data_IF_394167807244
#
_entry.id   IF_394167807244
#
_cell.length_a   1.000
_cell.length_b   1.000
_cell.length_c   1.000
_cell.angle_alpha   90.00
_cell.angle_beta   90.00
_cell.angle_gamma   90.00
#
_symmetry.space_group_name_H-M   'P 1'
#
loop_
_entity.id
_entity.type
_entity.pdbx_description
1 polymer ?
#
# COMPACT_ATOMS: atom_id res chain seq x y z
N UNK A 1 18.93 -21.33 -0.35
CA UNK A 1 17.92 -21.12 -0.22
C UNK A 1 16.68 -21.08 -1.11
N UNK A 2 15.41 -20.96 -1.41
CA UNK A 2 14.78 -20.75 -2.58
C UNK A 2 13.45 -19.67 -2.14
N UNK A 3 13.28 -18.96 -3.23
CA UNK A 3 12.55 -17.87 -3.43
C UNK A 3 11.77 -18.23 -4.12
N UNK A 4 10.51 -16.90 -4.27
CA UNK A 4 9.67 -17.22 -5.56
C UNK A 4 9.24 -15.78 -5.91
N UNK A 5 9.01 -15.36 -7.42
CA UNK A 5 9.23 -14.65 -7.43
C UNK A 5 7.49 -14.53 -8.31
N UNK A 6 7.10 -13.47 -7.51
CA UNK A 6 5.07 -13.47 -7.10
C UNK A 6 4.88 -12.15 -7.90
N UNK A 7 3.87 -12.18 -8.82
CA UNK A 7 3.31 -10.22 -9.07
C UNK A 7 1.78 -10.25 -9.06
N UNK A 8 1.64 -9.77 -8.02
CA UNK A 8 0.14 -9.55 -7.52
C UNK A 8 -0.45 -8.28 -8.88
N UNK A 9 -1.69 -8.07 -8.98
CA UNK A 9 -2.40 -7.33 -10.03
C UNK A 9 -2.67 -6.13 -9.92
N UNK A 10 -1.77 -5.30 -10.62
CA UNK A 10 -1.80 -4.07 -10.36
C UNK A 10 -1.01 -3.44 -9.76
N UNK A 11 0.26 -4.53 -9.28
CA UNK A 11 1.67 -4.01 -8.89
C UNK A 11 2.18 -3.01 -10.00
N UNK A 12 2.96 -2.43 -9.74
CA UNK A 12 4.10 -1.43 -10.17
C UNK A 12 5.24 -2.87 -10.79
N UNK A 13 5.62 -3.95 -10.51
CA UNK A 13 6.40 -5.17 -10.41
C UNK A 13 6.25 -6.43 -9.96
N UNK A 14 7.03 -7.05 -9.99
CA UNK A 14 6.32 -8.53 -9.01
C UNK A 14 7.87 -8.45 -7.80
N UNK A 15 7.59 -9.19 -6.75
CA UNK A 15 8.20 -9.23 -5.61
C UNK A 15 8.30 -10.23 -5.47
N UNK A 16 9.80 -10.02 -5.13
CA UNK A 16 11.31 -11.36 -4.79
C UNK A 16 10.15 -12.34 -3.10
N UNK A 17 9.56 -13.08 -2.89
CA UNK A 17 9.61 -13.83 -1.68
C UNK A 17 10.10 -14.22 -1.22
N UNK A 18 10.47 -14.51 0.32
CA UNK A 18 11.79 -15.01 0.61
C UNK A 18 11.07 -16.04 1.96
N UNK A 19 11.01 -17.03 2.07
CA UNK A 19 10.74 -18.09 3.45
C UNK A 19 11.69 -17.92 4.60
N UNK A 20 11.28 -17.01 5.54
CA UNK A 20 11.87 -16.90 6.72
C UNK A 20 12.13 -18.38 7.44
N UNK A 21 11.75 -19.02 7.41
CA UNK A 21 11.38 -20.47 7.72
C UNK A 21 12.98 -21.40 6.89
N UNK A 22 13.12 -20.90 5.76
CA UNK A 22 14.31 -21.35 4.96
C UNK A 22 15.61 -20.32 5.04
N UNK A 23 15.60 -19.55 5.92
CA UNK A 23 16.74 -18.46 5.94
C UNK A 23 17.42 -18.82 6.94
N UNK A 24 18.37 -18.29 7.27
CA UNK A 24 19.48 -19.04 8.77
C UNK A 24 18.59 -17.61 9.57
N UNK A 25 18.79 -17.92 10.95
CA UNK A 25 18.89 -17.12 11.67
C UNK A 25 19.62 -15.71 11.81
N UNK A 26 19.05 -14.64 11.62
CA UNK A 26 19.64 -13.54 11.47
C UNK A 26 20.10 -12.81 10.17
N UNK A 27 19.89 -14.20 8.86
CA UNK A 27 19.83 -13.62 7.34
C UNK A 27 18.64 -12.39 6.97
N UNK A 28 19.23 -11.55 6.19
CA UNK A 28 18.75 -10.00 5.86
C UNK A 28 18.29 -9.54 6.88
N UNK A 29 18.85 -9.44 8.29
CA UNK A 29 19.06 -8.40 9.05
C UNK A 29 19.93 -7.45 8.55
N UNK A 30 21.20 -7.71 7.97
CA UNK A 30 21.53 -6.50 7.76
C UNK A 30 21.92 -5.83 6.16
N UNK A 31 22.09 -4.52 5.83
CA UNK A 31 21.93 -4.06 4.79
C UNK A 31 23.10 -4.62 3.40
N UNK A 32 24.11 -4.80 4.06
CA UNK A 32 25.27 -5.58 2.97
C UNK A 32 24.58 -6.52 2.33
N UNK A 33 23.80 -7.73 3.41
CA UNK A 33 22.89 -8.72 2.51
C UNK A 33 22.21 -8.59 1.63
N UNK A 34 21.60 -7.34 1.98
CA UNK A 34 20.03 -7.18 0.94
C UNK A 34 20.60 -6.66 -0.46
N UNK A 35 21.98 -6.09 -0.23
CA UNK A 35 22.84 -5.24 -1.27
C UNK A 35 23.56 -6.11 -2.26
N UNK A 36 24.24 -7.50 -1.60
CA UNK A 36 24.28 -8.37 -2.33
C UNK A 36 23.38 -9.21 -3.21
N UNK A 37 22.17 -9.69 -2.56
CA UNK A 37 20.93 -9.91 -2.71
C UNK A 37 20.14 -8.88 -4.70
N UNK A 38 20.27 -7.64 -4.18
CA UNK A 38 20.30 -6.82 -5.25
C UNK A 38 20.94 -6.47 -6.29
N UNK A 39 22.22 -7.10 -6.16
CA UNK A 39 23.20 -7.28 -6.96
C UNK A 39 23.42 -8.35 -7.95
N UNK A 40 23.26 -9.77 -7.57
CA UNK A 40 22.64 -11.10 -8.08
C UNK A 40 21.52 -11.05 -8.80
N UNK A 41 20.45 -10.16 -8.04
CA UNK A 41 19.26 -10.19 -9.23
C UNK A 41 19.51 -9.38 -10.35
N UNK A 42 20.53 -8.05 -10.33
CA UNK A 42 20.92 -7.35 -11.55
C UNK A 42 21.59 -8.34 -12.50
N UNK A 43 22.62 -9.12 -12.24
CA UNK A 43 23.58 -9.93 -13.03
C UNK A 43 22.81 -11.06 -13.27
N UNK A 44 21.54 -11.45 -12.99
CA UNK A 44 20.65 -12.37 -13.29
C UNK A 44 19.67 -12.56 -14.22
N UNK A 45 19.82 -10.55 -14.73
CA UNK A 45 18.62 -10.21 -15.53
C UNK A 45 17.54 -9.57 -14.75
N UNK A 46 17.27 -10.27 -13.24
CA UNK A 46 16.17 -9.80 -12.76
C UNK A 46 16.01 -8.41 -11.89
N UNK A 47 16.90 -7.26 -12.10
CA UNK A 47 16.62 -5.98 -11.56
C UNK A 47 15.69 -5.45 -11.78
N UNK A 48 15.04 -5.77 -12.53
CA UNK A 48 13.22 -5.22 -12.01
C UNK A 48 12.42 -5.67 -11.16
N UNK A 49 12.72 -6.68 -10.10
CA UNK A 49 12.31 -7.32 -8.72
C UNK A 49 13.05 -6.15 -7.98
N UNK A 50 12.00 -4.96 -7.67
CA UNK A 50 12.79 -4.14 -7.03
C UNK A 50 11.91 -3.65 -5.68
N UNK A 51 11.28 -5.42 -4.56
CA UNK A 51 10.38 -5.72 -3.82
C UNK A 51 10.68 -6.65 -3.38
N UNK A 52 11.18 -6.45 -2.03
CA UNK A 52 11.09 -8.38 -1.33
C UNK A 52 10.42 -8.42 -0.40
N UNK A 53 9.49 -8.82 0.28
CA UNK A 53 8.98 -9.81 1.40
C UNK A 53 9.60 -10.96 1.55
N UNK A 54 9.28 -10.54 2.93
CA UNK A 54 9.84 -11.70 4.22
C UNK A 54 8.47 -12.07 5.03
N UNK A 55 8.37 -13.76 4.60
CA UNK A 55 7.36 -14.44 5.01
C UNK A 55 7.62 -15.98 5.92
N UNK A 56 6.93 -15.76 7.06
CA UNK A 56 6.97 -17.07 8.08
C UNK A 56 6.13 -17.23 8.88
N UNK A 57 5.81 -18.39 9.53
CA UNK A 57 4.83 -18.48 11.28
C UNK A 57 4.82 -17.37 11.56
N UNK A 58 4.06 -17.02 11.88
CA UNK A 58 4.05 -15.99 13.63
C UNK A 58 4.16 -17.03 14.76
N UNK A 59 4.94 -16.05 15.93
CA UNK A 59 5.05 -16.45 17.12
C UNK A 59 4.20 -15.83 17.94
N UNK A 60 3.07 -15.50 17.61
CA UNK A 60 1.65 -14.89 17.93
C UNK A 60 0.69 -15.59 17.53
N UNK A 61 0.02 -16.67 18.84
CA UNK A 61 -1.28 -17.56 17.89
C UNK A 61 -2.43 -17.07 17.35
N UNK A 62 -2.67 -15.49 17.37
CA UNK A 62 -3.77 -14.74 16.94
C UNK A 62 -3.28 -14.86 15.15
N UNK A 63 -1.79 -15.19 14.76
CA UNK A 63 -2.02 -15.06 13.24
C UNK A 63 -0.65 -16.27 12.96
N UNK A 64 -1.49 -16.73 11.62
CA UNK A 64 -0.52 -17.70 10.55
C UNK A 64 0.26 -17.11 10.35
N UNK A 65 0.99 -16.03 9.63
CA UNK A 65 2.21 -15.85 9.09
C UNK A 65 2.70 -14.24 9.55
N UNK A 66 3.97 -13.66 10.40
CA UNK A 66 3.96 -12.77 9.91
C UNK A 66 4.78 -12.36 8.65
N UNK A 67 5.14 -10.81 8.14
CA UNK A 67 5.03 -10.08 7.00
C UNK A 67 5.82 -9.03 7.32
N UNK A 68 6.98 -9.12 6.41
CA UNK A 68 7.81 -8.05 6.28
C UNK A 68 7.99 -7.46 5.20
N UNK A 69 7.90 -5.98 4.53
CA UNK A 69 8.03 -5.64 3.27
C UNK A 69 9.54 -4.66 3.49
N UNK A 70 10.12 -5.34 2.35
CA UNK A 70 11.70 -4.08 1.52
C UNK A 70 10.97 -3.22 0.34
N UNK A 71 11.49 -2.08 0.39
CA UNK A 71 10.83 -1.61 -0.75
C UNK A 71 12.86 -1.33 -1.42
N UNK A 72 13.13 -1.66 -2.15
CA UNK A 72 14.27 -1.16 -3.21
C UNK A 72 14.07 -0.04 -3.28
N UNK A 73 14.91 0.64 -3.39
CA UNK A 73 15.12 2.49 -3.78
C UNK A 73 16.38 2.33 -4.80
N UNK A 74 16.87 3.73 -5.04
CA UNK A 74 17.32 3.74 -6.44
C UNK A 74 18.62 3.16 -6.72
N UNK A 75 19.15 3.42 -5.38
CA UNK A 75 20.67 3.38 -4.96
C UNK A 75 21.14 1.63 -4.68
N UNK A 76 21.49 1.27 -5.17
CA UNK A 76 21.94 -0.37 -5.08
C UNK A 76 21.83 -0.79 -3.52
N UNK A 77 22.34 0.12 -2.84
CA UNK A 77 22.13 -0.21 -0.95
C UNK A 77 20.97 0.33 -0.56
N UNK A 78 20.26 0.87 -1.23
CA UNK A 78 18.98 1.74 -0.76
C UNK A 78 17.70 1.10 -0.55
N UNK A 79 17.15 0.85 0.96
CA UNK A 79 16.40 0.03 1.20
C UNK A 79 15.88 0.85 1.92
N UNK A 80 14.30 0.29 2.07
CA UNK A 80 13.72 1.16 3.31
C UNK A 80 12.55 0.26 3.59
N UNK A 81 12.83 -0.04 4.94
CA UNK A 81 11.64 -0.85 6.18
C UNK A 81 10.90 -0.40 6.60
N UNK A 82 9.92 0.95 6.55
CA UNK A 82 8.95 1.41 7.42
C UNK A 82 7.74 0.94 6.13
N UNK A 83 7.69 1.14 4.94
CA UNK A 83 6.80 1.12 3.99
C UNK A 83 5.98 -0.59 4.35
N UNK A 84 4.73 -0.26 4.55
CA UNK A 84 3.82 -1.74 3.91
C UNK A 84 3.76 -1.75 2.43
N UNK A 85 3.19 -2.78 2.24
CA UNK A 85 2.80 -2.87 0.81
C UNK A 85 2.06 -4.31 0.41
N UNK A 86 0.69 -3.73 0.38
CA UNK A 86 -0.50 -4.74 -0.01
C UNK A 86 -0.58 -5.65 -1.23
N UNK A 87 0.05 -5.42 -2.25
CA UNK A 87 0.37 -6.37 -3.23
C UNK A 87 2.10 -7.50 -2.83
N UNK A 88 2.38 -6.70 -2.21
CA UNK A 88 3.49 -7.88 -1.84
C UNK A 88 3.47 -8.85 -0.52
N UNK A 89 2.12 -8.03 0.32
CA UNK A 89 1.70 -9.36 1.38
C UNK A 89 0.54 -10.44 0.41
N UNK A 90 -0.08 -9.92 -0.82
CA UNK A 90 -0.71 -10.58 -0.97
C UNK A 90 0.16 -11.56 -2.02
N UNK A 91 0.84 -11.42 -2.88
CA UNK A 91 2.18 -11.92 -3.39
C UNK A 91 2.94 -12.95 -2.19
N UNK A 92 3.14 -12.60 -0.79
CA UNK A 92 3.44 -13.68 -0.38
C UNK A 92 2.33 -14.47 0.45
N UNK A 93 1.13 -14.39 0.19
CA UNK A 93 0.37 -15.48 0.84
C UNK A 93 -0.13 -16.29 -0.35
N UNK A 94 0.18 -15.79 -1.53
CA UNK A 94 -0.08 -16.72 -2.31
C UNK A 94 1.21 -17.58 -2.50
N UNK A 95 2.59 -17.01 -2.51
CA UNK A 95 3.72 -17.86 -2.13
C UNK A 95 3.64 -19.04 -1.62
N UNK A 96 3.16 -18.62 -0.25
CA UNK A 96 2.74 -19.56 0.89
C UNK A 96 2.23 -20.73 0.95
N UNK A 97 1.32 -20.59 -0.23
CA UNK A 97 0.23 -22.05 -1.01
C UNK A 97 -1.04 -22.27 0.11
N UNK A 98 -1.33 -22.09 0.97
CA UNK A 98 -2.18 -21.66 2.04
C UNK A 98 -3.70 -21.77 1.26
N UNK A 99 -4.23 -22.55 1.16
CA UNK A 99 -5.67 -22.73 0.40
C UNK A 99 -7.02 -21.99 1.68
N UNK A 100 -6.91 -21.49 2.92
CA UNK A 100 -7.87 -21.36 3.93
C UNK A 100 -7.50 -19.83 3.91
N UNK A 101 -8.72 -19.15 4.78
CA UNK A 101 -8.13 -17.89 5.19
C UNK A 101 -6.68 -17.78 6.01
N UNK A 102 -6.16 -16.58 5.46
CA UNK A 102 -4.38 -16.59 6.20
C UNK A 102 -4.31 -14.52 6.86
N UNK A 103 -4.58 -15.03 8.13
CA UNK A 103 -3.97 -14.00 9.22
C UNK A 103 -2.81 -13.74 9.31
N UNK A 104 -2.64 -12.24 8.85
CA UNK A 104 -0.90 -12.00 8.31
C UNK A 104 -0.93 -10.84 9.30
N UNK A 105 0.05 -11.16 10.35
CA UNK A 105 0.91 -9.81 11.11
C UNK A 105 1.91 -9.12 10.17
N UNK A 106 1.17 -7.71 9.61
CA UNK A 106 1.69 -6.70 8.68
C UNK A 106 3.39 -6.29 10.02
N UNK A 107 4.23 -6.89 9.89
CA UNK A 107 5.14 -6.67 11.02
C UNK A 107 5.22 -5.48 11.10
N UNK A 108 5.99 -4.72 10.06
CA UNK A 108 6.52 -2.97 10.06
C UNK A 108 5.16 -2.09 10.47
N UNK A 109 4.08 -2.46 10.33
CA UNK A 109 2.82 -1.67 10.35
C UNK A 109 2.21 -2.05 11.49
N UNK A 110 2.84 -3.00 12.25
CA UNK A 110 1.64 -3.06 13.19
C UNK A 110 0.22 -4.09 12.85
N UNK A 111 -0.01 -3.62 11.99
CA UNK A 111 -1.27 -3.81 10.82
C UNK A 111 -1.97 -5.44 11.18
N UNK A 112 -2.90 -6.16 11.86
CA UNK A 112 -3.47 -6.88 11.69
C UNK A 112 -4.47 -7.00 9.80
N UNK A 113 -3.83 -8.14 9.13
CA UNK A 113 -4.19 -8.52 7.49
C UNK A 113 -5.01 -9.56 7.35
N UNK A 114 -6.30 -9.60 6.98
CA UNK A 114 -7.08 -11.06 6.41
C UNK A 114 -6.79 -11.35 5.15
N UNK A 115 -6.48 -12.11 4.82
CA UNK A 115 -6.40 -12.20 3.36
C UNK A 115 -7.70 -13.79 3.38
N UNK A 116 -8.70 -13.49 2.49
CA UNK A 116 -9.82 -14.02 2.31
C UNK A 116 -9.80 -14.86 1.08
N UNK A 117 -9.51 -16.48 0.22
CA UNK A 117 -9.43 -16.57 -0.63
C UNK A 117 -10.87 -16.56 -1.09
N UNK A 118 -11.35 -16.28 -2.21
CA UNK A 118 -12.49 -16.47 -3.24
C UNK A 118 -12.68 -17.87 -4.24
N UNK A 119 -14.19 -18.72 -4.28
CA UNK A 119 -13.93 -19.12 -5.27
C UNK A 119 -13.68 -19.08 -6.46
N UNK A 120 -13.25 -17.76 -7.37
CA UNK A 120 -12.83 -17.88 -8.54
C UNK A 120 -11.24 -17.56 -8.10
N UNK A 121 -10.66 -17.95 -7.50
CA UNK A 121 -8.97 -17.60 -7.24
C UNK A 121 -8.67 -16.30 -6.70
N UNK A 122 -9.61 -15.20 -6.73
CA UNK A 122 -9.08 -13.82 -6.00
C UNK A 122 -9.19 -13.51 -4.94
N UNK A 123 -8.90 -12.61 -4.25
CA UNK A 123 -8.28 -12.43 -2.70
C UNK A 123 -9.60 -11.16 -2.14
N UNK A 124 -10.43 -11.45 -1.40
CA UNK A 124 -10.44 -9.93 -0.46
C UNK A 124 -8.98 -9.79 0.97
N UNK A 125 -8.63 -8.99 0.48
CA UNK A 125 -7.50 -8.61 1.24
C UNK A 125 -8.01 -7.39 2.47
N UNK A 126 -8.21 -7.81 3.81
CA UNK A 126 -8.69 -7.02 4.81
C UNK A 126 -7.85 -5.99 6.07
N UNK A 127 -7.70 -5.01 6.24
CA UNK A 127 -6.96 -4.46 7.45
C UNK A 127 -7.91 -4.46 8.23
N UNK A 128 -7.36 -4.80 9.43
CA UNK A 128 -8.59 -5.19 10.40
C UNK A 128 -8.09 -4.32 11.74
N UNK A 129 -7.62 -2.78 11.54
CA UNK A 129 -7.62 -2.22 12.84
C UNK A 129 -8.42 -1.41 13.02
N UNK A 130 -9.56 -1.68 13.83
CA UNK A 130 -10.60 -1.06 15.01
C UNK A 130 -10.07 0.43 15.08
N UNK A 131 -10.45 1.77 14.77
CA UNK A 131 -9.48 3.33 15.25
C UNK A 131 -10.79 4.30 15.16
N UNK A 132 -10.88 5.10 16.15
CA UNK A 132 -11.72 6.07 15.87
C UNK A 132 -11.16 7.03 14.73
N UNK A 133 -11.91 8.05 14.09
CA UNK A 133 -11.50 8.66 12.88
C UNK A 133 -10.36 9.92 13.21
N UNK A 134 -10.46 10.66 14.43
CA UNK A 134 -9.75 11.31 14.77
C UNK A 134 -8.25 10.50 14.93
N UNK A 135 -8.01 9.29 15.36
CA UNK A 135 -6.85 8.49 15.14
C UNK A 135 -6.21 7.85 13.66
N UNK A 136 -6.61 8.20 12.65
CA UNK A 136 -6.28 8.41 11.54
C UNK A 136 -5.96 9.36 11.02
N UNK A 137 -5.88 10.37 11.57
CA UNK A 137 -5.06 12.14 11.00
C UNK A 137 -4.15 12.28 12.15
N UNK A 138 -2.80 11.89 11.38
CA UNK A 138 -1.54 12.05 11.93
C UNK A 138 -1.11 13.26 12.40
N UNK A 139 -1.67 14.40 12.17
CA UNK A 139 -1.42 15.77 12.29
C UNK A 139 -2.80 16.05 13.50
N UNK A 140 -3.68 15.84 13.55
CA UNK A 140 -4.78 16.17 14.11
C UNK A 140 -6.20 16.37 13.37
N UNK A 141 -5.95 16.96 12.14
CA UNK A 141 -6.29 17.70 11.12
C UNK A 141 -6.83 16.55 9.85
N UNK A 142 -8.41 17.08 9.35
CA UNK A 142 -8.62 16.03 8.41
C UNK A 142 -7.91 17.05 7.23
N UNK A 143 -7.62 18.22 7.08
CA UNK A 143 -7.34 19.32 6.32
C UNK A 143 -6.23 20.37 6.42
N UNK A 144 -5.29 20.38 5.52
CA UNK A 144 -4.67 21.55 6.01
C UNK A 144 -3.99 22.28 4.61
N UNK A 145 -2.69 22.96 4.79
CA UNK A 145 -2.04 23.57 3.77
C UNK A 145 -0.87 22.84 3.61
N UNK A 146 -0.34 22.17 2.30
CA UNK A 146 1.09 21.99 2.20
C UNK A 146 1.46 22.45 0.82
N UNK A 147 2.35 23.09 0.21
CA UNK A 147 2.82 24.18 -0.82
C UNK A 147 1.69 24.64 -1.61
N UNK A 148 1.04 25.36 -0.85
CA UNK A 148 -0.58 26.00 -1.66
C UNK A 148 -1.32 25.34 -1.81
N UNK A 149 -1.57 23.80 -1.51
CA UNK A 149 -2.83 22.89 -2.32
C UNK A 149 -3.25 22.77 -0.62
N UNK A 150 -4.37 22.75 -1.25
CA UNK A 150 -5.61 21.89 0.44
C UNK A 150 -5.37 20.35 0.18
N UNK A 151 -4.49 19.84 1.68
CA UNK A 151 -4.34 18.31 1.18
C UNK A 151 -4.94 17.47 2.64
N UNK A 152 -5.17 16.26 2.52
CA UNK A 152 -5.86 15.57 3.84
C UNK A 152 -4.35 14.81 3.82
N UNK A 153 -4.02 14.52 5.26
CA UNK A 153 -2.83 13.38 5.73
C UNK A 153 -4.00 12.44 6.34
N UNK A 154 -3.83 11.02 5.75
CA UNK A 154 -4.58 10.00 6.47
C UNK A 154 -3.42 8.47 6.68
N UNK A 155 -3.51 7.96 7.87
CA UNK A 155 -2.45 6.68 8.44
C UNK A 155 -4.09 5.51 8.50
N UNK A 156 -4.34 5.15 7.14
CA UNK A 156 -4.61 3.64 7.60
C UNK A 156 -3.69 2.37 6.77
N UNK A 157 -3.18 2.18 7.11
CA UNK A 157 -2.08 0.70 6.95
C UNK A 157 -0.70 1.95 6.71
N UNK A 158 -0.96 2.19 4.98
CA UNK A 158 0.56 3.43 5.02
C UNK A 158 0.02 4.78 5.02
N UNK A 159 0.50 5.59 5.90
CA UNK A 159 0.41 7.67 5.69
C UNK A 159 0.25 7.66 4.53
N UNK A 160 -0.59 8.42 3.77
CA UNK A 160 -1.37 9.15 2.50
C UNK A 160 -1.46 10.53 2.65
N UNK A 161 -0.81 11.30 1.47
CA UNK A 161 -1.66 12.01 1.37
C UNK A 161 -2.57 12.46 0.24
N UNK A 162 -3.76 13.05 0.26
CA UNK A 162 -4.70 13.29 -1.00
C UNK A 162 -4.76 14.48 -1.31
N UNK A 163 -4.80 15.28 -2.33
CA UNK A 163 -5.08 16.30 -3.23
C UNK A 163 -6.59 16.16 -3.85
N UNK A 164 -7.09 17.39 -3.85
CA UNK A 164 -8.26 17.40 -5.03
C UNK A 164 -7.67 17.56 -6.31
N UNK A 165 -8.20 16.91 -6.92
CA UNK A 165 -7.94 16.73 -8.71
C UNK A 165 -8.03 18.16 -9.20
N UNK A 166 -9.05 18.64 -8.92
CA UNK A 166 -9.43 20.34 -9.28
C UNK A 166 -8.19 21.35 -8.27
N UNK A 167 -7.77 21.28 -7.63
CA UNK A 167 -6.73 21.80 -6.62
C UNK A 167 -5.21 21.92 -7.63
N UNK A 168 -5.31 20.89 -8.41
CA UNK A 168 -3.79 20.71 -9.59
C UNK A 168 -4.59 21.15 -11.28
N UNK A 169 -5.86 21.65 -10.84
CA UNK A 169 -6.18 22.21 -12.35
C UNK A 169 -6.71 20.89 -13.45
N UNK A 170 -6.96 19.65 -12.64
CA UNK A 170 -7.51 18.52 -13.56
C UNK A 170 -9.23 18.64 -13.30
N UNK A 171 -10.08 18.84 -13.73
CA UNK A 171 -11.17 18.71 -14.16
C UNK A 171 -11.91 17.66 -14.74
N UNK A 172 -11.65 16.51 -15.17
CA UNK A 172 -12.13 15.30 -15.90
C UNK A 172 -11.23 14.64 -15.18
N UNK A 173 -12.09 13.00 -15.22
CA UNK A 173 -10.90 12.12 -15.34
C UNK A 173 -9.93 11.59 -16.14
N UNK A 174 -10.29 11.53 -17.65
CA UNK A 174 -9.15 11.76 -18.40
C UNK A 174 -7.64 12.45 -18.45
N UNK A 175 -8.41 14.06 -17.64
CA UNK A 175 -7.41 14.64 -17.26
C UNK A 175 -6.50 14.38 -16.18
N UNK A 176 -7.04 13.46 -15.26
CA UNK A 176 -6.36 13.14 -14.49
C UNK A 176 -5.89 11.77 -14.57
N UNK A 177 -5.80 10.77 -15.02
CA UNK A 177 -5.30 9.55 -15.81
C UNK A 177 -4.39 10.33 -16.87
N UNK A 178 -4.47 11.25 -17.68
CA UNK A 178 -3.44 11.70 -18.92
C UNK A 178 -2.21 12.80 -17.86
N UNK A 179 -2.33 12.69 -16.44
CA UNK A 179 -1.45 13.91 -15.66
C UNK A 179 -0.51 13.53 -16.38
N UNK A 180 0.92 14.71 -16.93
CA UNK A 180 1.90 14.42 -16.78
C UNK A 180 2.76 14.92 -15.60
N UNK A 181 4.46 14.91 -16.61
CA UNK A 181 5.28 15.25 -15.38
C UNK A 181 5.20 16.51 -14.49
N UNK A 182 5.02 17.33 -14.90
CA UNK A 182 4.25 18.85 -13.97
C UNK A 182 3.48 18.37 -12.94
N UNK A 183 2.52 17.94 -13.54
CA UNK A 183 1.62 18.04 -11.69
C UNK A 183 1.72 16.49 -10.86
N UNK A 184 2.69 15.91 -11.92
CA UNK A 184 3.67 14.39 -10.77
C UNK A 184 4.62 15.37 -9.84
N UNK A 185 5.63 16.32 -10.50
CA UNK A 185 6.38 17.60 -9.61
C UNK A 185 6.37 17.88 -8.62
N UNK A 186 4.60 18.15 -8.71
CA UNK A 186 3.82 19.34 -7.77
C UNK A 186 3.28 18.10 -6.76
N UNK A 187 2.60 16.96 -7.05
CA UNK A 187 2.50 15.87 -6.37
C UNK A 187 3.95 15.62 -4.94
N UNK A 188 5.19 15.28 -5.95
CA UNK A 188 5.79 14.63 -5.13
C UNK A 188 6.70 15.49 -4.40
N UNK A 189 6.25 17.10 -4.89
CA UNK A 189 6.59 18.54 -3.20
C UNK A 189 5.51 18.16 -2.67
N UNK A 190 4.83 18.23 -2.48
CA UNK A 190 3.90 17.65 -1.52
C UNK A 190 4.30 16.65 -0.46
N UNK A 191 4.43 15.72 -0.96
CA UNK A 191 4.91 14.57 -0.87
C UNK A 191 6.33 14.91 0.18
N UNK A 192 6.87 15.25 -0.21
CA UNK A 192 8.49 16.08 0.36
C UNK A 192 7.72 16.40 1.42
N UNK A 193 7.17 17.70 1.71
CA UNK A 193 6.48 18.30 2.75
C UNK A 193 6.04 17.86 3.51
N UNK A 194 4.70 16.77 3.78
CA UNK A 194 4.05 15.79 4.01
C UNK A 194 5.25 15.07 4.65
N UNK A 195 6.24 14.31 4.08
CA UNK A 195 7.05 13.73 4.61
C UNK A 195 8.44 14.26 5.69
N UNK A 196 8.51 15.42 5.46
CA UNK A 196 9.14 16.48 6.82
C UNK A 196 8.39 16.54 7.72
N UNK A 197 7.00 17.09 7.76
CA UNK A 197 5.72 17.19 8.74
C UNK A 197 5.76 15.69 9.66
N UNK A 198 5.91 14.86 9.43
CA UNK A 198 5.72 13.18 10.17
C UNK A 198 6.92 12.90 10.56
N UNK A 199 8.30 13.82 10.18
CA UNK A 199 9.20 13.21 10.63
C UNK A 199 10.06 12.06 9.64
N UNK A 200 9.45 11.73 8.68
CA UNK A 200 10.33 10.41 7.92
C UNK A 200 11.16 11.14 6.91
N UNK A 201 12.09 10.38 6.51
CA UNK A 201 12.95 10.65 5.25
C UNK A 201 12.87 10.83 4.32
N UNK A 202 12.97 12.34 3.26
CA UNK A 202 12.35 12.72 2.04
C UNK A 202 12.34 11.58 0.85
N UNK A 203 13.68 11.27 1.32
CA UNK A 203 14.00 9.65 -0.07
C UNK A 203 13.54 8.63 0.54
N UNK A 204 12.73 8.61 1.09
CA UNK A 204 11.77 7.89 1.83
C UNK A 204 10.33 7.04 0.66
N UNK A 205 10.00 5.83 0.57
CA UNK A 205 8.74 5.51 0.19
C UNK A 205 7.37 6.18 0.96
N UNK A 206 7.35 6.98 2.05
CA UNK A 206 6.17 6.85 3.03
C UNK A 206 6.38 9.06 2.92
N UNK A 207 5.28 9.61 3.42
CA UNK A 207 4.09 9.05 2.73
C UNK A 207 3.94 9.04 1.39
N UNK A 208 2.58 8.01 1.27
CA UNK A 208 2.63 8.15 -0.46
C UNK A 208 1.50 9.13 -0.82
N UNK A 209 1.54 9.55 -1.93
CA UNK A 209 0.60 10.54 -2.59
C UNK A 209 -0.18 10.41 -3.50
N UNK A 210 -1.20 10.92 -3.84
CA UNK A 210 -2.55 11.00 -4.79
C UNK A 210 -3.40 12.05 -4.85
N UNK A 211 -3.81 12.62 -6.24
CA UNK A 211 -4.51 13.18 -7.10
C UNK A 211 -6.31 12.69 -6.55
N UNK A 212 -7.11 12.79 -6.10
CA UNK A 212 -8.16 12.67 -6.27
C UNK A 212 -9.63 13.26 -7.07
N UNK A 213 -10.27 12.85 -7.99
CA UNK A 213 -11.50 13.54 -7.70
C UNK A 213 -13.06 12.85 -7.91
N UNK A 214 -13.88 13.10 -8.27
CA UNK A 214 -15.36 13.15 -8.32
C UNK A 214 -15.82 13.34 -9.67
N UNK A 215 -16.20 12.29 -10.71
CA UNK A 215 -16.02 12.67 -12.20
C UNK A 215 -17.58 11.61 -12.32
N UNK A 216 -17.83 10.86 -11.53
CA UNK A 216 -19.06 10.18 -12.12
C UNK A 216 -20.11 9.57 -10.26
N UNK A 217 -21.19 9.41 -10.70
CA UNK A 217 -21.91 9.41 -9.17
C UNK A 217 -21.44 8.34 -8.57
N UNK A 218 -21.36 8.28 -7.37
CA UNK A 218 -20.96 7.37 -6.44
C UNK A 218 -19.52 6.67 -6.58
N UNK A 219 -18.77 7.16 -7.70
CA UNK A 219 -16.85 6.83 -7.72
C UNK A 219 -15.58 7.85 -6.90
N UNK A 220 -15.10 7.58 -6.86
CA UNK A 220 -13.11 8.33 -6.65
C UNK A 220 -13.08 7.69 -7.90
N UNK A 221 -12.27 8.94 -8.84
CA UNK A 221 -11.06 8.51 -9.76
C UNK A 221 -9.34 8.96 -8.86
N UNK A 222 -8.97 8.27 -8.82
CA UNK A 222 -7.42 8.62 -8.00
C UNK A 222 -6.37 7.81 -8.74
N UNK A 223 -5.36 9.05 -8.92
CA UNK A 223 -4.06 8.68 -9.63
C UNK A 223 -2.82 9.23 -8.27
N UNK A 224 -2.20 8.11 -8.33
CA UNK A 224 -1.00 7.94 -7.02
C UNK A 224 0.05 7.70 -7.90
N UNK A 225 0.67 8.69 -6.92
CA UNK A 225 2.34 8.25 -7.13
C UNK A 225 3.21 7.03 -6.38
N UNK A 226 4.17 6.77 -7.34
CA UNK A 226 4.87 5.10 -6.69
C UNK A 226 6.39 6.45 -5.92
N UNK A 227 7.86 6.44 -5.56
CA UNK A 227 8.45 7.04 -4.97
C UNK A 227 9.12 8.33 -6.36
N UNK A 228 9.57 7.80 -7.32
CA UNK A 228 9.67 8.83 -8.66
C UNK A 228 9.09 8.78 -9.59
N UNK A 229 8.06 8.14 -9.66
CA UNK A 229 7.04 7.95 -11.26
C UNK A 229 5.58 7.52 -10.40
N UNK A 230 4.79 7.86 -11.77
CA UNK A 230 3.39 7.62 -11.63
C UNK A 230 3.18 6.05 -11.20
N UNK A 231 1.81 5.83 -10.22
CA UNK A 231 1.90 4.17 -10.02
C UNK A 231 0.55 3.63 -11.31
N UNK A 232 1.08 2.80 -11.78
CA UNK A 232 0.38 1.94 -12.64
C UNK A 232 -1.19 2.26 -12.99
N UNK A 233 -1.59 2.13 -11.19
CA UNK A 233 -2.74 2.03 -10.75
C UNK A 233 -3.18 2.26 -9.43
N UNK A 234 -3.54 1.54 -8.67
CA UNK A 234 -3.79 2.42 -6.79
C UNK A 234 -2.65 1.03 -6.50
N UNK A 235 -2.01 1.40 -5.07
CA UNK A 235 -1.17 0.39 -4.28
C UNK A 235 -2.78 -0.21 -3.78
N UNK A 236 -2.59 -1.61 -3.40
CA UNK A 236 -3.39 -1.84 -2.56
C UNK A 236 -3.59 -0.79 -1.18
N UNK A 237 -2.55 -0.98 -0.33
CA UNK A 237 -2.79 -0.02 0.63
C UNK A 237 -3.14 1.37 0.62
N UNK A 238 -3.20 2.01 -0.69
CA UNK A 238 -3.34 3.47 -1.33
C UNK A 238 -5.52 3.17 -1.15
N UNK A 239 -5.70 2.62 -1.84
CA UNK A 239 -7.20 1.80 -1.82
C UNK A 239 -7.97 2.05 -0.51
N UNK A 240 -7.09 0.94 0.45
CA UNK A 240 -7.54 0.86 1.60
C UNK A 240 -7.69 2.10 2.66
N UNK A 241 -6.69 2.87 2.92
CA UNK A 241 -6.11 4.38 3.34
C UNK A 241 -7.42 5.12 2.87
N UNK A 242 -7.50 5.51 1.66
CA UNK A 242 -8.47 6.20 0.35
C UNK A 242 -10.13 5.71 1.21
N UNK A 243 -10.35 4.56 1.17
CA UNK A 243 -11.78 4.39 2.09
C UNK A 243 -11.58 4.67 2.72
N UNK A 244 -10.52 4.18 4.27
CA UNK A 244 -11.00 5.12 5.58
C UNK A 244 -10.76 6.50 5.39
N UNK A 245 -9.97 7.43 4.41
CA UNK A 245 -10.32 8.57 4.69
C UNK A 245 -11.72 9.19 3.79
N UNK A 246 -12.51 8.59 3.03
CA UNK A 246 -13.85 8.64 2.55
C UNK A 246 -14.91 8.89 3.89
N UNK A 247 -14.60 8.00 4.97
CA UNK A 247 -15.38 8.29 5.97
C UNK A 247 -14.58 9.30 7.39
N UNK A 248 -13.58 10.20 7.33
CA UNK A 248 -13.31 10.70 8.00
C UNK A 248 -13.88 12.42 7.43
N UNK A 249 -14.93 13.08 8.50
CA UNK A 249 -15.18 14.02 8.09
C UNK A 249 -14.39 15.30 7.97
N UNK A 250 -14.43 16.27 6.75
CA UNK A 250 -13.87 17.35 6.40
C UNK A 250 -12.24 16.86 5.61
N UNK A 251 -12.13 15.84 5.27
CA UNK A 251 -11.06 15.12 4.61
C UNK A 251 -11.33 15.23 2.95
N UNK A 252 -10.54 15.56 1.92
CA UNK A 252 -10.32 15.56 0.51
C UNK A 252 -11.28 14.61 0.04
N UNK A 253 -10.99 13.21 0.27
CA UNK A 253 -11.98 11.58 0.15
C UNK A 253 -13.40 11.86 0.50
N UNK A 254 -13.34 12.82 1.66
CA UNK A 254 -15.03 13.22 2.20
C UNK A 254 -15.48 13.92 1.64
N UNK A 255 -15.10 15.12 1.59
CA UNK A 255 -15.45 16.44 0.77
C UNK A 255 -16.07 15.70 -0.73
N UNK A 256 -15.12 14.95 -1.49
CA UNK A 256 -15.45 14.45 -2.97
C UNK A 256 -16.49 14.03 -2.98
N UNK A 257 -17.17 13.16 -2.02
CA UNK A 257 -18.00 12.14 -2.09
C UNK A 257 -19.08 12.39 -0.93
N UNK A 258 -20.32 13.56 -1.76
CA UNK A 258 -21.43 13.86 -1.52
C UNK A 258 -21.46 14.55 0.48
N UNK A 259 -20.22 14.43 0.73
CA UNK A 259 -19.68 15.67 1.74
C UNK A 259 -21.11 15.54 2.93
N UNK A 260 -21.33 16.40 3.35
CA UNK A 260 -22.29 16.97 4.25
C UNK A 260 -24.07 16.33 4.40
N UNK A 261 -24.62 15.99 2.90
CA UNK A 261 -25.48 14.86 2.54
C UNK A 261 -24.87 13.49 2.83
N UNK A 262 -23.93 12.74 2.98
CA UNK A 262 -24.17 11.48 3.45
C UNK A 262 -24.58 11.28 4.53
N UNK A 263 -25.05 10.00 5.12
CA UNK A 263 -25.82 10.00 6.77
C UNK A 263 -24.41 9.64 7.33
N UNK A 264 -24.27 10.06 8.61
CA UNK A 264 -23.63 9.84 9.38
C UNK A 264 -23.62 8.01 9.80
N UNK A 265 -22.15 7.61 9.94
CA UNK A 265 -22.00 5.95 10.25
C UNK A 265 -23.34 5.73 11.05
N UNK A 266 -23.97 4.99 11.00
CA UNK A 266 -25.77 4.36 11.61
C UNK A 266 -24.95 3.73 12.56
N UNK A 267 -25.79 3.48 13.94
CA UNK A 267 -25.67 2.26 14.63
C UNK A 267 -25.77 1.08 13.86
N UNK A 268 -24.67 0.00 14.17
CA UNK A 268 -24.71 -1.25 13.60
C UNK A 268 -23.31 -1.07 12.55
N UNK A 269 -22.81 -2.01 12.77
CA UNK A 269 -21.77 -2.08 11.26
C UNK A 269 -22.17 -2.40 9.97
N UNK A 270 -22.06 -0.95 9.14
CA UNK A 270 -22.48 -0.76 7.75
C UNK A 270 -21.09 -1.28 6.91
N UNK A 271 -21.29 -2.15 6.39
CA UNK A 271 -19.93 -2.10 5.18
C UNK A 271 -20.70 -1.36 4.03
N UNK A 272 -19.74 0.06 3.70
CA UNK A 272 -19.77 0.77 2.95
C UNK A 272 -19.19 0.50 1.62
N UNK A 273 -19.31 0.23 0.45
CA UNK A 273 -18.64 -0.29 -0.90
C UNK A 273 -18.27 1.01 -1.07
N UNK A 274 -17.17 1.40 -2.26
CA UNK A 274 -16.47 2.39 -3.04
C UNK A 274 -16.00 1.73 -3.94
N UNK A 275 -16.05 2.03 -5.20
CA UNK A 275 -15.31 2.12 -6.66
C UNK A 275 -14.74 3.07 -6.32
N UNK A 276 -13.27 2.78 -6.46
CA UNK A 276 -11.92 3.39 -7.12
C UNK A 276 -11.60 3.11 -8.21
N UNK A 277 -11.91 4.81 -9.41
CA UNK A 277 -11.43 4.19 -10.76
C UNK A 277 -10.13 4.64 -10.97
N UNK A 278 -9.19 3.41 -11.17
CA UNK A 278 -7.78 3.82 -11.11
C UNK A 278 -7.20 3.97 -13.06
N UNK A 279 -6.13 4.06 -13.08
CA UNK A 279 -5.77 3.64 -14.85
C UNK A 279 -5.47 2.81 -15.19
N UNK A 280 -5.61 1.69 -14.35
CA UNK A 280 -5.30 -0.09 -14.65
C UNK A 280 -6.42 -0.61 -14.45
N UNK A 281 -7.51 0.44 -14.64
CA UNK A 281 -9.00 -0.48 -14.06
C UNK A 281 -9.86 -0.29 -12.68
N UNK A 282 -10.99 -0.16 -12.57
CA UNK A 282 -11.51 0.14 -11.31
C UNK A 282 -11.35 -0.92 -9.82
N UNK A 283 -11.20 -1.01 -8.94
CA UNK A 283 -10.75 -1.22 -7.78
C UNK A 283 -12.03 -1.06 -6.55
N UNK A 284 -12.43 -2.38 -5.97
CA UNK A 284 -13.60 -1.94 -5.46
C UNK A 284 -12.93 -2.71 -3.66
N UNK A 285 -13.35 -1.49 -3.15
CA UNK A 285 -12.87 -1.58 -1.42
C UNK A 285 -14.29 -0.92 -1.02
N UNK A 286 -14.11 -1.30 0.37
CA UNK A 286 -15.05 -0.94 1.17
C UNK A 286 -14.84 -1.20 2.92
N UNK A 287 -15.39 -0.17 3.28
CA UNK A 287 -14.82 0.50 4.85
C UNK A 287 -15.97 -0.01 5.71
N UNK A 288 -15.87 -0.66 7.03
CA UNK A 288 -16.95 -0.60 7.88
C UNK A 288 -16.78 -0.30 9.35
N UNK A 289 -17.74 -0.16 10.10
CA UNK A 289 -17.91 -0.13 11.32
C UNK A 289 -18.95 1.09 11.86
N UNK A 290 -18.42 2.23 13.26
CA UNK A 290 -20.22 2.93 13.47
C UNK A 290 -20.19 4.20 14.24
N UNK A 291 -20.49 5.10 13.83
CA UNK A 291 -20.53 5.95 14.26
C UNK A 291 -19.26 7.12 13.93
N UNK A 292 -18.13 7.16 14.69
CA UNK A 292 -17.16 7.73 14.67
C UNK A 292 -15.80 6.76 14.64
N UNK A 293 -15.93 5.40 14.21
CA UNK A 293 -14.82 4.54 14.79
C UNK A 293 -15.06 3.80 12.99
N UNK A 294 -13.94 3.50 12.62
CA UNK A 294 -13.31 2.56 11.90
C UNK A 294 -13.32 1.52 12.44
N UNK A 295 -14.03 -0.17 11.54
CA UNK A 295 -13.63 -1.12 12.14
C UNK A 295 -13.06 -1.79 11.30
N UNK A 296 -12.83 -2.28 9.98
CA UNK A 296 -11.94 -2.51 9.22
C UNK A 296 -11.85 -1.65 7.16
N UNK A 297 -10.71 -2.24 6.85
CA UNK A 297 -11.38 -1.48 5.43
C UNK A 297 -11.05 -2.62 4.62
N UNK A 298 -11.32 -3.34 3.42
CA UNK A 298 -11.03 -4.52 2.47
C UNK A 298 -11.18 -3.87 1.24
N UNK A 299 -9.95 -4.69 0.55
CA UNK A 299 -9.97 -4.66 -1.21
C UNK A 299 -10.19 -5.60 -1.95
N UNK A 300 -11.49 -5.59 -2.57
CA UNK A 300 -11.99 -7.03 -3.37
C UNK A 300 -11.52 -7.34 -4.30
N UNK A 301 -11.22 -8.43 -5.11
CA UNK A 301 -11.20 -9.24 -6.39
C UNK A 301 -9.80 -8.93 -6.78
N UNK A 302 -8.70 -9.30 -5.70
CA UNK A 302 -7.52 -9.23 -5.67
C UNK A 302 -6.76 -10.53 -6.25
N UNK A 303 -6.00 -10.55 -6.92
CA UNK A 303 -5.12 -11.69 -7.79
C UNK A 303 -3.34 -11.39 -7.53
N UNK A 304 -3.01 -12.52 -7.03
CA UNK A 304 -1.71 -12.45 -8.20
C UNK A 304 -1.04 -14.07 -8.32
N UNK A 305 0.00 -14.17 -9.01
CA UNK A 305 0.64 -15.23 -10.03
C UNK A 305 2.34 -15.56 -9.57
N UNK A 306 2.75 -16.64 -9.53
CA UNK A 306 3.63 -16.68 -9.04
C UNK A 306 4.36 -17.18 -10.98
N UNK A 307 5.60 -16.22 -10.99
CA UNK A 307 6.11 -16.50 -11.61
C UNK A 307 7.75 -17.35 -12.08
N UNK A 308 7.95 -17.54 -10.81
CA UNK A 308 9.07 -18.61 -10.56
C UNK A 308 9.42 -18.62 -9.19
N UNK A 309 9.39 -20.47 -9.24
CA UNK A 309 9.49 -21.08 -7.76
C UNK A 309 10.86 -21.16 -7.84
N UNK A 310 10.78 -21.56 -6.67
CA UNK A 310 12.10 -22.38 -5.93
C UNK A 310 13.33 -22.00 -6.63
N UNK A 311 13.94 -20.60 -6.64
CA UNK A 311 14.73 -19.49 -7.29
C UNK A 311 15.33 -19.54 -6.12
N UNK A 312 16.80 -20.35 -6.56
CA UNK A 312 18.14 -20.87 -5.91
C UNK A 312 18.94 -19.44 -5.43
N UNK A 313 18.99 -18.67 -4.61
CA UNK A 313 20.24 -17.96 -3.90
C UNK A 313 21.46 -17.76 -4.06
N UNK A 314 22.28 -17.00 -3.87
CA UNK A 314 23.51 -17.37 -3.92
C UNK A 314 23.67 -16.84 -2.47
N UNK A 315 24.49 -18.39 -1.87
CA UNK A 315 24.39 -18.55 -0.76
C UNK A 315 25.49 -17.77 0.12
N UNK A 316 26.37 -17.44 -0.14
CA UNK A 316 27.99 -16.82 0.49
C UNK A 316 27.22 -15.45 0.32
N UNK A 317 26.61 -14.68 1.00
CA UNK A 317 26.47 -13.33 1.64
C UNK A 317 26.88 -13.39 3.15
N UNK A 318 28.20 -13.87 3.56
CA UNK A 318 29.02 -13.05 4.35
C UNK A 318 29.52 -12.26 3.88
N UNK A 319 29.00 -10.82 4.72
CA UNK A 319 29.15 -9.85 4.73
C UNK A 319 31.22 -10.41 5.86
N UNK A 320 32.11 -10.20 5.39
CA UNK A 320 33.33 -10.71 6.09
C UNK A 320 33.14 -9.05 7.24
N UNK A 321 33.16 -9.65 7.97
CA UNK A 321 33.15 -8.00 9.53
C UNK A 321 34.55 -7.17 8.92
#
# INVERSE_FOLDING_TARGET
>A
MIADVVRAEGAPGPTLVLDQGRLPRGALALRGELTALRRWLEATGRGHVRKIALVGPSPVASYDVDYRFVQCLREPDGFDFRAGCGHSLLAAVVASGRRGPVRVRAVTTGDPVLCLPRPDGSYTVRLERAVPFDGLLPTGRPLQRLCGLAVSLVRYGNPYVFVAARDLGLSSRAALFGAGAEVLGRLLGVRAAAARLLGLPAGGALPKVAAVGAFLPGRLSVRAATVTDWHPGLALTGGVCLAAARGVPGTVPWLLSEGPHRPPWAAGDRVRPLRLDTPSGPVLVSAAGSGRRLAHVAVHGKRARVLERSLTLPWRIHVTA
#
